data_IF_197227216430
#
_entry.id   IF_197227216430
#
_cell.length_a   1.000
_cell.length_b   1.000
_cell.length_c   1.000
_cell.angle_alpha   90.00
_cell.angle_beta   90.00
_cell.angle_gamma   90.00
#
_symmetry.space_group_name_H-M   'P 1'
#
loop_
_entity.id
_entity.type
_entity.pdbx_description
1 polymer ?
#
# COMPACT_ATOMS: atom_id res chain seq x y z
N UNK A 1 21.86 -10.84 -5.45
CA UNK A 1 21.94 -8.87 -4.81
C UNK A 1 21.61 -9.99 -3.48
N UNK A 2 21.94 -9.52 -2.31
CA UNK A 2 22.03 -9.92 -1.03
C UNK A 2 21.07 -8.80 -0.77
N UNK A 3 19.78 -9.09 -0.34
CA UNK A 3 19.20 -8.04 0.19
C UNK A 3 19.33 -7.48 1.36
N UNK A 4 19.81 -6.56 1.85
CA UNK A 4 19.97 -6.10 3.62
C UNK A 4 18.94 -6.12 3.93
N UNK A 5 18.91 -7.05 4.90
CA UNK A 5 17.68 -7.61 6.26
C UNK A 5 18.73 -6.07 6.78
N UNK A 6 17.77 -5.08 7.02
CA UNK A 6 17.77 -3.74 8.23
C UNK A 6 17.05 -4.54 9.79
N UNK A 7 18.05 -4.58 10.59
CA UNK A 7 17.50 -4.80 11.67
C UNK A 7 16.62 -4.01 12.05
N UNK A 8 15.30 -4.38 11.72
CA UNK A 8 13.75 -3.59 12.59
C UNK A 8 13.84 -3.47 13.46
N UNK A 9 13.42 -2.47 14.60
CA UNK A 9 12.93 -2.90 16.12
C UNK A 9 11.89 -3.73 15.95
N UNK A 10 11.74 -4.71 17.38
CA UNK A 10 11.18 -5.56 17.53
C UNK A 10 9.65 -5.29 17.93
N UNK A 11 8.12 -4.72 17.26
CA UNK A 11 7.39 -4.37 18.01
C UNK A 11 6.47 -5.71 18.28
N UNK A 12 5.91 -5.84 19.25
CA UNK A 12 4.97 -6.62 19.45
C UNK A 12 5.61 -8.05 19.74
N UNK A 13 7.18 -8.17 19.82
CA UNK A 13 7.47 -9.46 20.53
C UNK A 13 8.11 -10.27 19.27
N UNK A 14 8.33 -9.56 17.62
CA UNK A 14 8.36 -10.27 16.32
C UNK A 14 8.78 -9.31 15.77
N UNK A 15 10.18 -9.70 14.42
CA UNK A 15 10.49 -9.12 13.61
C UNK A 15 9.86 -8.89 12.51
N UNK A 16 10.19 -7.72 12.54
CA UNK A 16 9.15 -6.59 11.16
C UNK A 16 10.06 -7.39 9.95
N UNK A 17 9.14 -8.19 8.68
CA UNK A 17 9.69 -7.98 7.71
C UNK A 17 9.71 -7.45 7.03
N UNK A 18 10.48 -6.78 5.85
CA UNK A 18 10.23 -5.42 4.95
C UNK A 18 10.79 -6.51 3.70
N UNK A 19 10.32 -6.53 2.40
CA UNK A 19 10.48 -7.02 1.18
C UNK A 19 10.69 -5.92 0.34
N UNK A 20 11.39 -5.63 -0.35
CA UNK A 20 11.39 -5.11 -1.60
C UNK A 20 11.10 -5.89 -3.06
N UNK A 21 9.90 -5.47 -3.69
CA UNK A 21 9.92 -6.13 -4.64
C UNK A 21 9.85 -4.98 -6.14
N UNK A 22 10.14 -5.87 -7.09
CA UNK A 22 10.90 -5.33 -8.33
C UNK A 22 9.68 -4.20 -9.58
N UNK A 23 8.20 -5.25 -8.99
CA UNK A 23 6.84 -5.11 -9.36
C UNK A 23 5.71 -4.70 -8.48
N UNK A 24 4.89 -3.83 -8.99
CA UNK A 24 3.75 -3.66 -7.76
C UNK A 24 2.96 -4.54 -7.69
N UNK A 25 2.34 -4.75 -9.23
CA UNK A 25 1.71 -6.19 -9.32
C UNK A 25 2.12 -7.32 -8.42
N UNK A 26 3.49 -7.43 -8.49
CA UNK A 26 3.95 -8.68 -7.57
C UNK A 26 4.08 -8.83 -6.12
N UNK A 27 4.47 -7.05 -5.73
CA UNK A 27 4.03 -6.66 -4.40
C UNK A 27 2.71 -7.13 -4.00
N UNK A 28 1.40 -6.12 -4.52
CA UNK A 28 0.14 -6.82 -4.40
C UNK A 28 -0.44 -8.12 -4.08
N UNK A 29 0.69 -9.28 -4.88
CA UNK A 29 0.42 -10.42 -5.38
C UNK A 29 0.94 -11.41 -3.74
N UNK A 30 2.04 -10.56 -3.01
CA UNK A 30 2.42 -11.40 -2.39
C UNK A 30 1.97 -10.48 -0.89
N UNK A 31 1.45 -9.46 -0.71
CA UNK A 31 0.30 -8.83 0.15
C UNK A 31 -0.75 -9.45 0.07
N UNK A 32 -1.37 -10.21 -0.83
CA UNK A 32 -2.46 -10.90 -0.66
C UNK A 32 -2.26 -12.10 0.19
N UNK A 33 -1.05 -12.91 -0.32
CA UNK A 33 -1.14 -13.91 -0.13
C UNK A 33 -0.20 -14.07 1.42
N UNK A 34 0.46 -13.21 1.85
CA UNK A 34 0.95 -12.76 3.12
C UNK A 34 -1.03 -12.41 4.68
N UNK A 35 -2.05 -11.99 3.68
CA UNK A 35 -2.79 -11.76 4.67
C UNK A 35 -3.80 -12.76 4.42
N UNK A 36 -4.00 -13.29 3.44
CA UNK A 36 -4.72 -15.07 3.29
C UNK A 36 -4.10 -16.34 4.26
N UNK A 37 -2.42 -15.59 4.64
CA UNK A 37 -1.89 -16.21 5.55
C UNK A 37 -1.80 -16.18 7.21
N UNK A 38 -2.63 -14.71 7.19
CA UNK A 38 -3.03 -14.38 8.70
C UNK A 38 -2.29 -13.67 9.03
N UNK A 39 -1.35 -13.09 8.33
CA UNK A 39 -0.33 -11.64 8.75
C UNK A 39 -0.64 -10.43 8.66
N UNK A 40 -0.14 -9.63 9.49
CA UNK A 40 -0.48 -8.25 9.25
C UNK A 40 0.65 -7.68 7.86
N UNK A 41 0.52 -6.98 7.65
CA UNK A 41 0.70 -6.92 5.97
C UNK A 41 0.31 -5.49 6.03
N UNK A 42 1.65 -3.84 5.36
CA UNK A 42 1.16 -2.96 4.47
C UNK A 42 1.85 -2.66 3.13
N UNK A 43 1.56 -2.30 2.57
CA UNK A 43 2.50 -2.05 1.39
C UNK A 43 2.47 -0.37 1.33
N UNK A 44 3.06 0.30 0.47
CA UNK A 44 3.36 1.57 -0.28
C UNK A 44 3.72 1.24 -1.71
N UNK A 45 2.83 2.44 -2.36
CA UNK A 45 3.30 2.56 -3.57
C UNK A 45 2.71 3.85 -3.65
N UNK A 46 3.16 4.34 -5.47
CA UNK A 46 2.52 5.54 -5.80
C UNK A 46 2.00 5.99 -7.23
N UNK A 47 1.23 6.59 -7.73
CA UNK A 47 1.07 6.73 -9.11
C UNK A 47 0.79 5.25 -10.06
N UNK A 48 1.50 4.99 -11.03
CA UNK A 48 1.36 4.11 -11.91
C UNK A 48 1.29 2.46 -11.20
N UNK A 49 1.99 2.63 -10.14
CA UNK A 49 2.90 1.27 -9.41
C UNK A 49 0.93 1.14 -8.58
N UNK A 50 0.41 2.33 -8.48
CA UNK A 50 -1.20 1.84 -7.47
C UNK A 50 -1.69 0.94 -8.76
N UNK A 51 -1.96 1.55 -9.78
CA UNK A 51 -2.52 0.99 -11.09
C UNK A 51 -2.73 -0.62 -11.12
N UNK A 52 -1.24 -1.02 -11.03
CA UNK A 52 -0.53 -1.99 -11.30
C UNK A 52 -1.60 -3.62 -10.36
N UNK A 53 -1.43 -2.37 -9.19
CA UNK A 53 -2.08 -3.66 -8.14
C UNK A 53 -4.06 -3.49 -8.29
N UNK A 54 -4.12 -2.56 -8.85
CA UNK A 54 -5.91 -2.45 -9.23
C UNK A 54 -6.51 -4.23 -9.17
N UNK A 55 -5.98 -4.85 -9.62
CA UNK A 55 -6.63 -6.52 -9.84
C UNK A 55 -6.74 -7.16 -8.16
N UNK A 56 -5.15 -6.89 -7.73
CA UNK A 56 -4.87 -7.36 -6.34
C UNK A 56 -6.24 -6.59 -5.85
N UNK A 57 -6.14 -5.53 -5.48
CA UNK A 57 -7.43 -4.55 -4.52
C UNK A 57 -8.60 -5.16 -4.60
N UNK A 58 -8.93 -5.25 -5.92
CA UNK A 58 -10.31 -6.08 -6.21
C UNK A 58 -10.94 -7.34 -5.38
N UNK A 59 -9.68 -8.12 -5.76
CA UNK A 59 -9.64 -9.62 -4.59
C UNK A 59 -9.72 -9.55 -3.06
N UNK A 60 -8.50 -8.57 -2.71
CA UNK A 60 -8.42 -8.11 -1.36
C UNK A 60 -9.52 -7.58 -0.59
N UNK A 61 -10.54 -6.94 -1.48
CA UNK A 61 -11.38 -5.93 -1.21
C UNK A 61 -12.67 -7.34 -0.66
N UNK A 62 -13.11 -7.48 -2.02
CA UNK A 62 -13.70 -9.21 -2.16
C UNK A 62 -13.28 -10.17 -1.31
N UNK A 63 -12.44 -10.70 -1.04
CA UNK A 63 -12.22 -11.58 0.01
C UNK A 63 -12.14 -10.76 1.71
N UNK A 64 -12.69 -9.69 2.18
CA UNK A 64 -12.27 -8.65 3.31
C UNK A 64 -11.08 -8.69 3.61
N UNK A 65 -10.26 -9.14 3.57
CA UNK A 65 -8.47 -9.28 4.03
C UNK A 65 -8.06 -8.05 4.77
N UNK A 66 -7.75 -7.95 5.92
CA UNK A 66 -7.70 -6.24 6.58
C UNK A 66 -6.24 -6.30 5.86
N UNK A 67 -6.30 -5.03 5.20
CA UNK A 67 -4.82 -4.72 4.31
C UNK A 67 -4.92 -2.92 4.79
N UNK A 68 -3.13 -2.31 5.02
CA UNK A 68 -3.43 -0.88 4.91
C UNK A 68 -2.50 -0.47 3.47
N UNK A 69 -3.12 0.00 2.79
CA UNK A 69 -2.41 0.61 0.98
C UNK A 69 -1.49 2.33 1.83
N UNK A 70 -0.61 2.29 1.56
CA UNK A 70 0.22 3.79 1.92
C UNK A 70 0.60 4.62 0.69
N UNK A 71 -0.48 5.40 0.03
CA UNK A 71 -0.64 5.95 -1.27
C UNK A 71 0.17 6.95 -1.33
N UNK A 72 1.48 6.99 -1.74
CA UNK A 72 1.91 8.71 -2.26
C UNK A 72 0.97 9.50 -3.49
N UNK A 73 0.19 10.15 -3.25
CA UNK A 73 -0.82 10.45 -4.76
C UNK A 73 0.23 11.26 -5.46
N UNK A 74 0.21 10.73 -6.59
CA UNK A 74 0.46 11.85 -7.30
C UNK A 74 -0.17 11.89 -8.73
N UNK A 75 0.11 12.64 -9.77
CA UNK A 75 -0.47 12.57 -11.17
C UNK A 75 0.12 11.37 -11.71
N UNK A 76 -0.44 10.66 -12.37
CA UNK A 76 -0.69 10.08 -13.60
C UNK A 76 0.36 10.14 -14.70
N UNK A 77 1.22 9.50 -15.43
CA UNK A 77 2.52 9.86 -15.97
C UNK A 77 1.06 9.86 -17.88
N UNK A 78 1.21 10.56 -18.14
CA UNK A 78 0.50 11.00 -19.29
C UNK A 78 0.85 10.80 -21.06
N UNK A 79 1.60 12.00 -20.63
CA UNK A 79 2.47 12.73 -21.71
C UNK A 79 4.01 12.47 -21.30
N UNK A 80 4.01 12.75 -19.89
CA UNK A 80 5.67 12.78 -19.38
C UNK A 80 5.36 12.50 -17.83
N UNK A 81 6.47 12.11 -17.09
CA UNK A 81 6.19 11.42 -15.74
C UNK A 81 6.38 13.04 -15.08
N UNK A 82 5.32 12.84 -14.19
CA UNK A 82 4.90 14.14 -12.80
C UNK A 82 5.23 13.46 -11.69
N UNK A 83 5.77 14.41 -10.90
CA UNK A 83 5.78 14.04 -9.49
C UNK A 83 5.27 15.10 -8.32
N UNK A 84 4.11 15.90 -9.03
CA UNK A 84 3.11 16.74 -8.64
C UNK A 84 2.46 15.77 -7.94
N UNK A 85 1.91 16.50 -6.49
CA UNK A 85 0.57 15.91 -5.81
C UNK A 85 -0.92 15.83 -7.09
N UNK A 86 -1.43 14.78 -6.61
CA UNK A 86 -2.74 14.54 -7.42
C UNK A 86 -3.43 13.46 -7.39
N UNK A 87 -4.68 13.48 -7.32
CA UNK A 87 -5.98 12.40 -7.02
C UNK A 87 -6.19 11.07 -8.23
N UNK A 88 -5.30 11.47 -9.18
CA UNK A 88 -5.69 10.99 -10.48
C UNK A 88 -5.84 9.35 -10.43
N UNK A 89 -4.84 8.56 -9.22
CA UNK A 89 -3.98 7.31 -9.12
C UNK A 89 -5.03 7.03 -7.96
N UNK A 90 -5.24 7.58 -7.09
CA UNK A 90 -6.35 7.13 -6.23
C UNK A 90 -7.82 6.85 -6.69
N UNK A 91 -8.40 7.71 -7.42
CA UNK A 91 -9.05 8.10 -7.85
C UNK A 91 -9.40 6.79 -9.07
N UNK A 92 -8.46 6.52 -9.68
CA UNK A 92 -8.62 4.90 -10.96
C UNK A 92 -8.78 4.13 -9.53
N UNK A 93 -8.93 3.67 -7.83
CA UNK A 93 -9.23 2.61 -7.39
C UNK A 93 -10.72 2.88 -6.72
N UNK A 94 -11.28 3.85 -6.75
CA UNK A 94 -12.59 4.13 -5.96
C UNK A 94 -13.70 2.84 -6.67
N UNK A 95 -13.64 2.33 -7.36
CA UNK A 95 -14.46 1.03 -7.45
C UNK A 95 -13.95 -0.28 -6.99
N UNK A 96 -12.85 -0.25 -5.95
CA UNK A 96 -11.92 -1.92 -5.67
C UNK A 96 -12.56 -2.32 -4.87
N UNK A 97 -13.63 -1.39 -3.96
CA UNK A 97 -13.89 -1.79 -2.66
C UNK A 97 -13.26 -1.26 -1.22
N UNK A 98 -11.84 -0.47 -1.53
CA UNK A 98 -11.76 -0.25 -0.31
C UNK A 98 -11.93 1.41 0.26
N UNK A 99 -11.93 1.00 1.18
CA UNK A 99 -12.14 2.76 1.96
C UNK A 99 -11.00 3.41 1.56
N UNK A 100 -11.04 4.44 1.93
CA UNK A 100 -9.68 5.86 1.30
C UNK A 100 -9.85 6.53 2.22
N UNK A 101 -8.56 6.75 3.09
CA UNK A 101 -8.43 7.84 4.75
C UNK A 101 -7.68 9.00 3.15
N UNK A 102 -7.67 10.16 3.58
CA UNK A 102 -6.84 11.46 2.78
C UNK A 102 -6.40 12.11 4.25
N UNK A 103 -4.85 12.49 3.89
CA UNK A 103 -4.46 13.19 5.01
C UNK A 103 -3.53 14.31 3.92
N UNK A 104 -3.98 15.29 4.68
CA UNK A 104 -3.19 16.73 3.75
C UNK A 104 -2.00 17.28 4.81
N UNK A 105 -1.41 16.58 5.83
CA UNK A 105 -0.50 17.13 6.89
C UNK A 105 0.47 15.89 7.14
N UNK A 106 1.38 15.67 7.58
CA UNK A 106 1.96 14.82 8.13
C UNK A 106 2.11 14.50 9.31
N UNK A 107 1.11 15.34 10.43
CA UNK A 107 0.68 15.19 11.56
C UNK A 107 -0.55 14.31 11.45
N UNK A 108 -1.34 14.47 10.30
CA UNK A 108 -2.61 13.70 10.12
C UNK A 108 -2.10 12.32 9.55
N UNK A 109 -0.88 11.98 8.73
CA UNK A 109 -0.43 10.93 8.57
C UNK A 109 -0.04 9.84 9.21
N UNK A 110 0.59 10.50 10.80
CA UNK A 110 0.57 9.82 12.36
C UNK A 110 -0.78 9.55 12.35
N UNK A 111 -1.26 10.28 12.72
CA UNK A 111 -2.58 10.01 13.62
C UNK A 111 -3.41 8.75 12.82
N UNK A 112 -3.64 9.31 11.57
CA UNK A 112 -4.28 8.29 10.52
C UNK A 112 -4.08 6.92 10.26
N UNK A 113 -2.56 6.80 10.37
CA UNK A 113 -2.19 5.62 10.12
C UNK A 113 -2.60 4.55 10.93
N UNK A 114 -2.52 4.56 12.34
CA UNK A 114 -3.00 3.50 13.39
C UNK A 114 -4.07 3.39 13.41
N UNK A 115 -5.03 4.22 12.82
CA UNK A 115 -7.12 4.07 12.87
C UNK A 115 -6.82 3.38 11.49
N UNK A 116 -6.54 3.69 10.41
CA UNK A 116 -6.41 3.01 8.98
C UNK A 116 -6.27 1.05 10.05
N UNK A 117 -4.89 1.16 10.60
CA UNK A 117 -4.70 -0.47 10.96
C UNK A 117 -5.34 -0.98 11.96
N UNK A 118 -6.27 -0.30 12.47
CA UNK A 118 -7.31 -0.75 13.89
C UNK A 118 -8.58 -0.32 13.39
N UNK A 119 -9.07 -0.41 12.30
CA UNK A 119 -10.57 -0.50 11.60
C UNK A 119 -10.54 -1.62 10.92
#
# INVERSE_FOLDING_TARGET
MSGQQTEEPIFFGHEVQITEMQSEAGAAGAVHGSLAAGALTTTYTASQGLLLMIPNLYKIAGEQLPAVFNVSARALASHALSIFGDHSDVMACRQTGCAMLCESSVQEVMDLTPVAHLS
#
